data_IF_392349220792
#
_entry.id   IF_392349220792
#
_cell.length_a   1.000
_cell.length_b   1.000
_cell.length_c   1.000
_cell.angle_alpha   90.00
_cell.angle_beta   90.00
_cell.angle_gamma   90.00
#
_symmetry.space_group_name_H-M   'P 1'
#
loop_
_entity.id
_entity.type
_entity.pdbx_description
1 polymer ?
#
# COMPACT_ATOMS: atom_id res chain seq x y z
N UNK A 1 67.13 -25.63 -10.64
CA UNK A 1 66.64 -26.00 -9.43
C UNK A 1 65.30 -24.28 -9.12
N UNK A 2 64.51 -24.98 -10.57
CA UNK A 2 63.59 -23.63 -10.52
C UNK A 2 62.04 -24.04 -10.84
N UNK A 3 61.46 -25.09 -10.23
CA UNK A 3 60.41 -25.91 -10.81
C UNK A 3 59.18 -25.93 -9.71
N UNK A 4 59.72 -25.32 -8.35
CA UNK A 4 58.86 -25.22 -7.43
C UNK A 4 58.08 -24.43 -7.06
N UNK A 5 58.07 -23.17 -7.27
CA UNK A 5 57.71 -22.25 -6.57
C UNK A 5 56.49 -21.35 -7.45
N UNK A 6 56.12 -22.32 -8.57
CA UNK A 6 54.87 -21.81 -9.51
C UNK A 6 53.56 -22.31 -9.53
N UNK A 7 53.55 -23.40 -8.28
CA UNK A 7 52.01 -24.30 -7.97
C UNK A 7 51.70 -23.53 -6.51
N UNK A 8 52.49 -22.23 -6.06
CA UNK A 8 51.60 -22.17 -4.91
C UNK A 8 51.47 -20.58 -4.79
N UNK A 9 51.84 -20.33 -5.83
CA UNK A 9 50.68 -19.07 -6.17
C UNK A 9 49.69 -18.98 -7.30
N UNK A 10 48.79 -20.24 -7.91
CA UNK A 10 47.81 -20.14 -8.24
C UNK A 10 46.88 -20.85 -6.81
N UNK A 11 47.29 -21.10 -6.16
CA UNK A 11 46.09 -21.36 -4.84
C UNK A 11 45.93 -20.64 -3.87
N UNK A 12 46.07 -19.52 -3.83
CA UNK A 12 45.84 -17.92 -3.04
C UNK A 12 45.28 -17.08 -4.29
N UNK A 13 44.57 -17.34 -5.55
CA UNK A 13 44.05 -16.51 -6.43
C UNK A 13 42.76 -17.18 -6.21
N UNK A 14 42.39 -18.10 -5.70
CA UNK A 14 41.11 -18.51 -5.98
C UNK A 14 40.12 -18.36 -4.40
N UNK A 15 40.51 -17.52 -4.07
CA UNK A 15 40.00 -17.26 -2.29
C UNK A 15 39.41 -15.74 -2.43
N UNK A 16 39.17 -15.17 -3.39
CA UNK A 16 38.86 -13.78 -3.17
C UNK A 16 37.68 -13.50 -4.05
N UNK A 17 37.03 -14.60 -4.18
CA UNK A 17 35.66 -14.05 -5.09
C UNK A 17 34.18 -14.75 -4.43
N UNK A 18 34.00 -14.48 -3.18
CA UNK A 18 33.42 -14.47 -2.34
C UNK A 18 32.51 -12.93 -2.62
N UNK A 19 31.66 -13.51 -3.89
CA UNK A 19 31.11 -12.10 -4.50
C UNK A 19 30.16 -12.19 -3.09
N UNK A 20 30.03 -11.48 -2.04
CA UNK A 20 28.43 -10.76 -1.45
C UNK A 20 27.35 -10.90 -2.20
N UNK A 21 26.50 -11.82 -3.09
CA UNK A 21 25.34 -11.44 -3.19
C UNK A 21 24.47 -10.89 -2.32
N UNK A 22 24.34 -9.92 -1.93
CA UNK A 22 23.18 -9.31 -1.21
C UNK A 22 22.16 -9.43 -1.89
N UNK A 23 21.88 -10.69 -1.28
CA UNK A 23 20.23 -11.39 -1.58
C UNK A 23 19.58 -9.55 -1.58
N UNK A 24 19.04 -8.95 -2.27
CA UNK A 24 17.83 -8.50 -2.75
C UNK A 24 17.00 -8.76 -2.26
N UNK A 25 16.55 -9.26 -1.24
CA UNK A 25 15.40 -10.18 -0.73
C UNK A 25 13.76 -8.97 -1.29
N UNK A 26 13.43 -8.99 -2.35
CA UNK A 26 12.44 -8.81 -3.33
C UNK A 26 11.64 -9.00 -1.99
N UNK A 27 10.69 -7.38 -1.12
CA UNK A 27 10.04 -7.24 -0.09
C UNK A 27 9.25 -8.13 -0.54
N UNK A 28 8.77 -9.52 0.04
CA UNK A 28 7.02 -10.21 0.10
C UNK A 28 6.02 -9.64 0.37
N UNK A 29 4.97 -9.26 -0.33
CA UNK A 29 3.40 -8.66 -0.23
C UNK A 29 3.34 -9.93 1.32
N UNK A 30 2.86 -8.60 2.57
CA UNK A 30 2.72 -9.53 3.09
C UNK A 30 1.11 -10.78 2.62
N UNK A 31 1.60 -11.95 3.67
CA UNK A 31 0.61 -13.19 3.69
C UNK A 31 -0.78 -12.85 4.32
N UNK A 32 -2.54 -13.52 4.05
CA UNK A 32 -3.24 -14.05 5.09
C UNK A 32 -2.16 -15.20 6.22
N UNK A 33 -3.14 -14.23 7.11
CA UNK A 33 -2.56 -15.23 8.02
C UNK A 33 -1.17 -14.21 9.00
N UNK A 34 -0.50 -13.54 8.29
CA UNK A 34 0.36 -12.44 9.23
C UNK A 34 -0.34 -11.51 9.87
N UNK A 35 0.57 -11.26 11.33
CA UNK A 35 0.06 -10.12 11.93
C UNK A 35 0.51 -8.38 10.60
N UNK A 36 -0.35 -7.53 10.84
CA UNK A 36 -0.85 -6.53 10.34
C UNK A 36 0.62 -5.52 11.01
N UNK A 37 1.46 -4.93 10.22
CA UNK A 37 2.59 -3.91 10.96
C UNK A 37 1.67 -2.71 11.27
N UNK A 38 2.10 -2.15 12.29
CA UNK A 38 1.21 -1.21 13.13
C UNK A 38 2.10 0.46 12.68
N UNK A 39 1.36 1.23 12.05
CA UNK A 39 1.68 2.51 11.85
C UNK A 39 0.81 3.93 12.21
N UNK A 40 1.27 4.76 12.27
CA UNK A 40 0.70 6.20 12.47
C UNK A 40 1.07 6.87 11.03
N UNK A 41 0.19 7.78 10.70
CA UNK A 41 0.34 8.78 9.85
C UNK A 41 -0.44 9.68 9.26
N UNK A 42 -0.31 10.94 9.17
CA UNK A 42 -0.91 12.16 8.23
C UNK A 42 -2.14 11.71 7.93
N UNK A 43 -3.44 11.68 7.75
CA UNK A 43 -4.52 11.15 6.81
C UNK A 43 -5.28 13.05 7.14
N UNK A 44 -6.43 12.90 6.11
CA UNK A 44 -7.41 13.55 5.62
C UNK A 44 -8.85 13.11 5.57
N UNK A 45 -9.58 13.48 6.34
CA UNK A 45 -11.38 13.39 6.02
C UNK A 45 -11.67 14.61 6.00
N UNK A 46 -12.66 14.46 4.66
CA UNK A 46 -13.61 15.90 4.48
C UNK A 46 -12.53 16.77 4.97
N UNK A 47 -11.42 16.82 4.08
CA UNK A 47 -10.45 18.03 3.76
C UNK A 47 -9.73 18.35 5.00
N UNK A 48 -9.97 17.33 6.17
CA UNK A 48 -9.46 17.94 7.72
C UNK A 48 -8.17 17.10 7.65
N UNK A 49 -6.82 17.49 8.33
CA UNK A 49 -5.76 16.60 7.92
C UNK A 49 -5.66 16.24 9.82
N UNK A 50 -5.43 14.84 9.97
CA UNK A 50 -5.29 14.30 11.35
C UNK A 50 -4.27 13.00 11.32
N UNK A 51 -4.34 12.47 12.64
CA UNK A 51 -2.90 11.76 12.72
C UNK A 51 -3.48 10.44 12.93
N UNK A 52 -3.70 9.31 11.66
CA UNK A 52 -4.35 8.26 11.60
C UNK A 52 -3.77 7.13 12.41
N UNK A 53 -3.78 6.21 13.46
CA UNK A 53 -3.56 5.06 13.99
C UNK A 53 -4.01 3.60 13.18
N UNK A 54 -3.51 3.13 12.98
CA UNK A 54 -3.99 1.38 12.41
C UNK A 54 -4.44 0.85 14.00
N UNK A 55 -3.64 0.90 15.20
CA UNK A 55 -4.30 0.14 16.12
C UNK A 55 -5.31 1.37 16.83
N UNK A 56 -5.29 2.51 16.88
CA UNK A 56 -6.76 3.03 17.61
C UNK A 56 -7.77 2.66 16.55
N UNK A 57 -7.49 2.38 15.04
CA UNK A 57 -8.92 1.99 14.26
C UNK A 57 -8.92 0.25 14.60
N UNK A 58 -8.68 -0.74 14.67
CA UNK A 58 -8.24 -1.70 15.09
C UNK A 58 -9.21 -2.08 16.20
N UNK A 59 -8.72 -1.01 17.16
CA UNK A 59 -9.41 -1.18 18.45
C UNK A 59 -11.27 -0.82 18.25
N UNK A 60 -11.88 -0.37 17.66
CA UNK A 60 -13.02 -0.10 17.05
C UNK A 60 -13.75 -1.89 16.41
N UNK A 61 -13.14 -2.20 15.54
CA UNK A 61 -13.24 -3.08 14.77
C UNK A 61 -12.29 -3.12 13.20
N UNK A 62 -12.52 -4.57 12.36
CA UNK A 62 -11.67 -4.82 11.31
C UNK A 62 -11.68 -3.28 10.61
N UNK A 63 -10.57 -3.48 9.64
CA UNK A 63 -9.90 -2.16 9.09
C UNK A 63 -9.68 -2.96 7.27
N UNK A 64 -10.13 -2.40 6.54
CA UNK A 64 -9.73 -2.46 4.92
C UNK A 64 -8.90 -1.16 5.32
N UNK A 65 -6.94 -1.76 4.81
CA UNK A 65 -6.71 -1.06 3.95
C UNK A 65 -6.29 -1.25 2.56
N UNK A 66 -6.76 -0.19 2.21
CA UNK A 66 -5.98 -0.79 0.52
C UNK A 66 -5.00 0.80 -0.06
N UNK A 67 -4.15 0.01 -0.27
CA UNK A 67 -2.84 1.10 -1.07
C UNK A 67 -3.05 1.28 -2.78
N UNK A 68 -3.29 2.17 -3.31
CA UNK A 68 -3.08 2.78 -4.62
C UNK A 68 -2.58 3.61 -5.21
N UNK A 69 -1.88 3.93 -6.55
CA UNK A 69 -0.97 4.43 -6.88
C UNK A 69 -1.24 5.68 -6.83
N UNK A 70 -2.42 6.09 -7.09
CA UNK A 70 -2.44 7.87 -7.21
C UNK A 70 -3.84 8.65 -7.05
N UNK A 71 -3.92 9.69 -6.18
CA UNK A 71 -5.32 10.29 -6.13
C UNK A 71 -6.09 10.96 -7.76
N UNK A 72 -6.61 10.91 -8.23
CA UNK A 72 -7.18 12.00 -9.41
C UNK A 72 -6.85 11.09 -10.86
N UNK A 73 -6.57 10.05 -10.69
CA UNK A 73 -6.38 8.26 -11.65
C UNK A 73 -7.29 7.79 -12.04
N UNK A 74 -8.12 7.25 -13.04
CA UNK A 74 -9.11 6.70 -13.45
C UNK A 74 -9.81 5.44 -12.46
N UNK A 75 -9.20 4.39 -12.14
CA UNK A 75 -8.75 3.28 -11.69
C UNK A 75 -8.73 4.18 -10.31
N UNK A 76 -8.55 4.37 -9.60
CA UNK A 76 -7.87 5.28 -8.08
C UNK A 76 -9.50 6.35 -7.79
N UNK A 77 -9.72 6.81 -8.68
CA UNK A 77 -11.16 7.28 -8.73
C UNK A 77 -12.37 6.62 -8.36
N UNK A 78 -12.45 5.83 -9.48
CA UNK A 78 -13.35 4.28 -9.08
C UNK A 78 -13.16 4.00 -8.08
N UNK A 79 -12.33 3.28 -6.86
CA UNK A 79 -12.16 2.66 -5.99
C UNK A 79 -12.45 3.66 -4.91
N UNK A 80 -12.21 5.03 -5.06
CA UNK A 80 -12.35 5.67 -3.95
C UNK A 80 -13.92 6.05 -3.85
N UNK A 81 -14.35 6.25 -4.77
CA UNK A 81 -16.07 6.17 -5.25
C UNK A 81 -16.56 5.33 -4.90
N UNK A 82 -16.13 3.88 -4.83
CA UNK A 82 -17.21 2.86 -4.77
C UNK A 82 -17.15 2.47 -3.54
N UNK A 83 -15.90 2.88 -2.64
CA UNK A 83 -15.95 2.81 -1.15
C UNK A 83 -16.81 3.87 -0.49
N UNK A 84 -16.64 5.07 -1.06
CA UNK A 84 -17.84 6.00 -0.82
C UNK A 84 -19.31 5.83 -0.58
N UNK A 85 -19.76 5.11 -1.87
CA UNK A 85 -20.96 4.67 -1.82
C UNK A 85 -21.20 3.06 -0.94
N UNK A 86 -20.60 2.37 -1.01
CA UNK A 86 -20.54 1.32 0.01
C UNK A 86 -20.36 1.34 1.37
N UNK A 87 -20.11 3.05 2.11
CA UNK A 87 -19.29 3.52 3.13
C UNK A 87 -20.11 3.05 4.31
N UNK A 88 -21.66 2.71 4.24
CA UNK A 88 -22.69 2.33 4.91
C UNK A 88 -22.82 1.30 5.24
N UNK A 89 -22.53 0.07 4.48
CA UNK A 89 -22.36 -1.35 4.47
C UNK A 89 -21.27 -1.87 5.24
N UNK A 90 -20.01 -1.18 5.02
CA UNK A 90 -19.03 -1.16 5.86
C UNK A 90 -19.28 -0.51 7.43
N UNK A 91 -19.69 0.51 7.55
CA UNK A 91 -19.93 0.71 8.88
C UNK A 91 -20.73 -0.35 9.80
N UNK A 92 -22.17 -0.82 8.90
CA UNK A 92 -22.84 -1.70 9.44
C UNK A 92 -22.19 -2.74 10.00
N UNK A 93 -21.41 -3.04 9.38
CA UNK A 93 -20.36 -4.67 9.56
C UNK A 93 -18.87 -4.02 10.87
N UNK A 94 -19.50 -2.96 10.91
CA UNK A 94 -18.26 -2.25 12.23
C UNK A 94 -16.74 -1.61 11.49
N UNK A 95 -16.22 -1.78 10.23
CA UNK A 95 -14.80 -1.83 9.85
C UNK A 95 -14.53 -0.61 9.40
N UNK A 96 -13.63 0.22 9.70
CA UNK A 96 -12.90 1.22 9.03
C UNK A 96 -12.26 1.02 7.89
N UNK A 97 -12.70 1.86 7.10
CA UNK A 97 -12.19 1.80 5.65
C UNK A 97 -10.34 2.97 5.87
N UNK A 98 -9.59 2.76 4.94
CA UNK A 98 -8.11 3.77 4.99
C UNK A 98 -7.42 3.43 3.59
N UNK A 99 -7.58 4.72 2.92
CA UNK A 99 -6.71 4.47 1.71
C UNK A 99 -5.36 5.24 1.73
N UNK A 100 -4.23 4.39 1.59
CA UNK A 100 -2.77 5.09 1.50
C UNK A 100 -2.49 5.12 0.17
N UNK A 101 -1.37 6.18 -0.28
CA UNK A 101 -0.90 6.71 -1.34
C UNK A 101 0.03 7.19 -1.23
N UNK A 102 1.19 7.24 -2.30
CA UNK A 102 2.36 8.56 -1.77
C UNK A 102 2.03 9.78 -2.24
N UNK A 103 0.69 10.14 -2.55
CA UNK A 103 0.23 11.40 -2.36
C UNK A 103 0.82 12.41 -1.45
N UNK A 104 0.88 14.07 -1.66
CA UNK A 104 0.93 14.51 -0.16
C UNK A 104 -0.21 15.21 0.28
N UNK A 105 -0.09 15.62 1.45
CA UNK A 105 -1.56 15.64 2.33
C UNK A 105 -1.95 16.91 2.13
N UNK A 106 -1.67 17.81 1.25
CA UNK A 106 -2.74 18.95 0.47
C UNK A 106 -3.19 18.14 -0.62
N UNK A 107 -2.92 17.05 -1.36
CA UNK A 107 -3.55 16.85 -2.25
C UNK A 107 -4.89 15.93 -2.01
N UNK A 108 -4.52 14.86 -0.73
CA UNK A 108 -5.46 13.85 -0.19
C UNK A 108 -6.48 15.08 0.77
N UNK A 109 -5.99 16.30 1.23
CA UNK A 109 -7.11 17.22 1.62
C UNK A 109 -8.16 17.42 0.31
N UNK A 110 -7.93 17.79 -0.83
CA UNK A 110 -8.57 18.12 -1.49
C UNK A 110 -9.70 16.75 -2.12
N UNK A 111 -8.38 15.48 -2.24
CA UNK A 111 -9.58 14.16 -2.84
C UNK A 111 -10.51 13.63 -1.92
N UNK A 112 -9.99 13.83 -0.43
CA UNK A 112 -10.94 13.34 0.48
C UNK A 112 -12.12 13.97 0.44
N UNK A 113 -12.47 14.96 0.17
CA UNK A 113 -13.66 15.92 0.54
C UNK A 113 -14.19 16.09 -0.90
N UNK A 114 -13.75 15.38 -2.10
CA UNK A 114 -14.29 16.00 -3.03
C UNK A 114 -15.32 15.02 -3.44
N UNK A 115 -16.71 15.36 -3.93
CA UNK A 115 -17.79 14.32 -3.98
C UNK A 115 -18.30 13.26 -4.78
N UNK A 116 -16.74 13.57 -6.08
CA UNK A 116 -16.91 12.48 -7.05
C UNK A 116 -15.73 11.32 -6.63
N UNK A 117 -14.89 11.65 -5.70
CA UNK A 117 -14.31 10.56 -4.95
C UNK A 117 -13.78 9.79 -3.48
N UNK A 118 -13.66 10.33 -2.18
CA UNK A 118 -14.07 10.13 -1.29
C UNK A 118 -15.25 10.54 -0.62
N UNK A 119 -15.76 11.69 -0.97
CA UNK A 119 -17.38 12.61 -0.77
C UNK A 119 -17.12 12.61 0.64
N UNK A 120 -16.09 12.83 1.43
CA UNK A 120 -15.77 13.03 2.79
C UNK A 120 -16.07 11.97 3.65
N UNK A 121 -16.13 10.68 3.08
CA UNK A 121 -16.83 9.53 3.78
C UNK A 121 -16.06 8.56 4.73
N UNK A 122 -14.42 8.64 4.36
CA UNK A 122 -13.48 7.76 5.01
C UNK A 122 -12.36 8.48 4.62
N UNK A 123 -11.06 8.29 5.70
CA UNK A 123 -10.05 8.65 5.81
C UNK A 123 -9.08 8.50 4.26
N UNK A 124 -8.39 9.23 4.25
CA UNK A 124 -6.83 8.71 3.06
C UNK A 124 -5.44 9.14 3.76
N UNK A 125 -4.69 8.34 4.01
CA UNK A 125 -3.16 8.88 4.54
C UNK A 125 -2.09 9.05 3.50
N UNK A 126 -1.57 9.56 3.44
CA UNK A 126 -0.32 10.35 2.94
C UNK A 126 0.90 9.23 3.46
N UNK A 127 1.70 8.54 2.15
CA UNK A 127 3.09 7.63 2.53
C UNK A 127 3.89 8.33 1.15
N UNK A 128 4.51 9.24 1.45
CA UNK A 128 5.10 10.13 0.33
C UNK A 128 6.97 9.04 0.28
N UNK A 129 6.48 8.73 1.05
CA UNK A 129 8.27 7.68 1.14
C UNK A 129 8.18 6.34 0.91
N UNK A 130 6.59 6.00 0.70
CA UNK A 130 6.40 4.74 0.81
C UNK A 130 6.87 4.00 1.66
N UNK A 131 7.50 4.46 2.96
CA UNK A 131 7.79 3.64 4.10
C UNK A 131 6.39 3.01 4.88
N UNK A 132 5.38 3.16 4.67
CA UNK A 132 4.06 2.24 5.02
C UNK A 132 3.72 0.93 4.33
N UNK A 133 3.59 1.38 2.98
CA UNK A 133 3.56 0.72 1.65
C UNK A 133 5.20 -0.47 1.83
N UNK A 134 6.05 -0.43 2.48
CA UNK A 134 7.17 -1.19 2.53
C UNK A 134 7.30 -1.84 3.59
N UNK A 135 6.24 -1.59 4.94
CA UNK A 135 6.72 -2.70 5.58
C UNK A 135 5.41 -3.79 5.59
N UNK A 136 4.38 -3.29 4.53
CA UNK A 136 3.48 -4.25 3.79
C UNK A 136 3.86 -5.31 2.58
N UNK A 137 5.02 -5.22 2.20
CA UNK A 137 6.33 -5.93 0.95
C UNK A 137 5.47 -5.09 -0.09
N UNK A 138 5.16 -3.34 -0.03
CA UNK A 138 4.75 -3.49 -1.12
C UNK A 138 5.96 -2.43 -1.46
N UNK A 139 6.68 -2.23 -2.87
CA UNK A 139 7.59 -1.42 -3.63
C UNK A 139 6.63 -0.29 -3.55
N UNK A 140 7.52 0.96 -3.54
CA UNK A 140 7.15 1.75 -4.42
C UNK A 140 7.96 2.42 -6.10
N UNK A 141 7.35 2.35 -6.86
CA UNK A 141 7.56 2.85 -8.05
C UNK A 141 8.37 4.00 -7.94
N UNK A 142 9.76 4.10 -9.02
CA UNK A 142 10.42 5.16 -8.84
C UNK A 142 8.95 5.90 -10.31
N UNK A 143 9.36 7.38 -9.66
CA UNK A 143 8.61 8.35 -10.31
C UNK A 143 8.65 8.16 -11.97
N UNK A 144 7.29 8.55 -12.64
CA UNK A 144 7.69 8.43 -13.84
C UNK A 144 6.64 9.87 -14.72
N UNK A 145 7.82 10.41 -15.58
CA UNK A 145 7.68 11.21 -16.32
C UNK A 145 6.71 11.61 -17.13
N UNK A 146 6.06 12.67 -17.29
CA UNK A 146 4.92 12.99 -18.04
C UNK A 146 3.30 12.58 -17.99
N UNK A 147 3.84 11.62 -16.71
CA UNK A 147 2.11 11.19 -16.23
C UNK A 147 0.93 12.22 -15.41
N UNK A 148 -0.06 12.79 -16.26
CA UNK A 148 -0.73 13.72 -15.61
C UNK A 148 -2.00 12.54 -14.90
N UNK A 149 -2.85 13.27 -14.24
CA UNK A 149 -3.99 13.16 -13.76
C UNK A 149 -5.20 13.76 -14.37
N UNK A 150 -6.23 13.04 -13.95
CA UNK A 150 -7.58 13.33 -14.52
C UNK A 150 -7.60 15.23 -14.71
N UNK A 151 -6.95 15.64 -13.76
CA UNK A 151 -7.20 17.18 -13.69
C UNK A 151 -5.83 17.90 -14.74
N UNK A 152 -4.99 16.99 -15.23
CA UNK A 152 -3.94 17.72 -16.45
C UNK A 152 -2.35 18.13 -15.31
N UNK A 153 -3.03 17.53 -13.98
CA UNK A 153 -1.68 18.10 -12.86
C UNK A 153 -0.82 16.51 -12.75
N UNK A 154 0.38 17.02 -13.23
CA UNK A 154 1.75 16.02 -13.20
C UNK A 154 1.74 15.28 -12.25
N UNK A 155 1.63 13.95 -12.16
CA UNK A 155 2.12 13.17 -10.67
C UNK A 155 3.82 13.16 -10.59
N UNK A 156 3.82 13.33 -9.64
CA UNK A 156 5.31 13.66 -9.67
C UNK A 156 6.04 12.70 -8.27
N UNK A 157 5.59 11.74 -7.67
CA UNK A 157 5.68 10.69 -6.84
C UNK A 157 6.05 9.14 -7.81
N UNK A 158 6.35 8.28 -7.24
CA UNK A 158 6.10 7.20 -7.54
C UNK A 158 4.88 6.36 -7.17
N UNK A 159 4.34 5.43 -7.60
CA UNK A 159 3.39 4.58 -7.02
C UNK A 159 3.32 3.68 -6.55
N UNK A 160 2.84 2.74 -5.63
CA UNK A 160 2.26 2.22 -4.68
C UNK A 160 1.54 0.88 -5.44
N UNK A 161 2.00 -0.19 -5.84
CA UNK A 161 0.72 -1.28 -6.16
C UNK A 161 -0.82 -0.99 -5.47
N UNK A 162 -1.59 -1.14 -6.56
CA UNK A 162 -3.11 -1.38 -5.92
C UNK A 162 -2.80 -2.60 -5.05
N UNK A 163 -3.10 -2.82 -3.79
CA UNK A 163 -3.52 -3.75 -2.97
C UNK A 163 -4.01 -3.65 -1.69
N UNK A 164 -5.20 -4.70 -1.19
CA UNK A 164 -5.90 -4.22 -0.48
C UNK A 164 -5.63 -5.40 0.48
N UNK A 165 -5.72 -5.06 1.90
CA UNK A 165 -5.59 -5.61 2.95
C UNK A 165 -6.72 -5.41 3.78
N UNK A 166 -7.52 -6.76 4.19
CA UNK A 166 -8.85 -6.81 5.36
C UNK A 166 -7.65 -7.43 6.86
N UNK A 167 -7.97 -6.39 7.41
CA UNK A 167 -7.36 -6.84 8.73
C UNK A 167 -8.50 -6.81 10.14
N UNK A 168 -8.64 -8.15 10.36
CA UNK A 168 -9.30 -8.61 11.55
C UNK A 168 -8.72 -7.25 13.22
N UNK A 169 -10.00 -7.21 14.19
CA UNK A 169 -9.50 -6.59 15.40
C UNK A 169 -8.35 -7.51 16.03
N UNK A 170 -7.94 -8.48 15.88
CA UNK A 170 -6.61 -9.40 16.62
C UNK A 170 -5.44 -9.41 15.65
N UNK A 171 -4.95 -7.77 14.66
CA UNK A 171 -4.28 -7.51 14.15
C UNK A 171 -3.79 -8.69 12.91
N UNK A 172 -4.98 -9.38 12.85
CA UNK A 172 -4.64 -10.37 11.50
C UNK A 172 -4.55 -10.10 10.30
N UNK A 173 -3.85 -10.32 9.50
CA UNK A 173 -4.15 -9.76 7.70
C UNK A 173 -5.60 -11.26 7.89
N UNK A 174 -6.65 -11.24 7.26
CA UNK A 174 -7.53 -12.38 6.68
C UNK A 174 -7.53 -12.36 5.48
N UNK A 175 -7.42 -11.25 4.61
CA UNK A 175 -7.72 -11.30 3.03
C UNK A 175 -6.83 -10.36 2.72
N UNK A 176 -6.28 -10.36 1.03
CA UNK A 176 -5.37 -9.71 0.38
C UNK A 176 -5.83 -9.85 -0.78
N UNK A 177 -5.85 -8.61 -1.43
CA UNK A 177 -6.39 -8.38 -3.12
C UNK A 177 -5.19 -7.89 -3.43
N UNK A 178 -4.76 -7.98 -4.88
CA UNK A 178 -3.53 -7.16 -5.77
C UNK A 178 -4.32 -7.43 -7.08
N UNK A 179 -4.68 -5.74 -7.61
CA UNK A 179 -4.99 -5.74 -9.17
C UNK A 179 -4.24 -6.42 -9.89
N UNK A 180 -2.60 -6.71 -9.68
CA UNK A 180 -1.52 -7.19 -10.54
C UNK A 180 -1.68 -8.64 -10.40
N UNK A 181 -1.74 -9.18 -9.28
CA UNK A 181 -1.70 -10.75 -9.34
C UNK A 181 -2.93 -11.98 -9.66
N UNK A 182 -4.35 -10.91 -8.84
CA UNK A 182 -5.21 -11.29 -8.94
C UNK A 182 -6.40 -11.01 -10.04
N UNK A 183 -5.76 -10.03 -10.95
CA UNK A 183 -6.58 -9.40 -12.12
C UNK A 183 -7.80 -9.12 -11.91
N UNK A 184 -8.14 -7.79 -10.41
CA UNK A 184 -9.35 -8.03 -10.28
C UNK A 184 -9.09 -6.35 -10.65
N UNK A 185 -10.56 -5.95 -10.63
CA UNK A 185 -10.71 -3.85 -11.17
C UNK A 185 -10.60 -3.72 -9.89
N UNK A 186 -10.65 -2.17 -9.63
CA UNK A 186 -10.62 -1.23 -8.30
C UNK A 186 -12.00 -1.40 -7.23
N UNK A 187 -13.37 -1.56 -8.18
CA UNK A 187 -14.46 -1.82 -7.73
C UNK A 187 -14.68 -3.17 -6.79
N UNK A 188 -14.00 -4.20 -7.89
CA UNK A 188 -14.01 -5.36 -6.91
C UNK A 188 -13.19 -5.66 -5.72
N UNK A 189 -12.01 -5.17 -5.47
CA UNK A 189 -10.97 -4.48 -4.23
C UNK A 189 -12.43 -4.72 -3.84
N UNK A 190 -13.01 -3.56 -3.25
CA UNK A 190 -13.85 -2.90 -2.43
C UNK A 190 -15.42 -3.97 -2.53
N UNK A 191 -16.05 -4.19 -3.05
CA UNK A 191 -16.92 -5.51 -2.99
C UNK A 191 -16.46 -6.80 -2.31
N UNK A 192 -15.19 -6.99 -2.80
CA UNK A 192 -14.73 -8.33 -2.05
C UNK A 192 -14.46 -8.37 -0.61
N UNK A 193 -13.68 -6.88 0.01
CA UNK A 193 -13.45 -6.49 0.99
C UNK A 193 -14.44 -6.14 2.08
N UNK A 194 -15.62 -6.57 1.53
CA UNK A 194 -17.05 -6.17 1.93
C UNK A 194 -17.48 -7.17 2.31
N UNK A 195 -17.24 -8.36 1.66
CA UNK A 195 -17.51 -10.01 1.49
C UNK A 195 -17.18 -10.18 2.80
N UNK A 196 -15.93 -10.17 3.33
CA UNK A 196 -15.16 -10.45 4.18
C UNK A 196 -15.43 -9.73 5.48
N UNK A 197 -15.26 -8.50 5.48
CA UNK A 197 -15.64 -7.94 6.45
C UNK A 197 -17.11 -8.18 7.10
N UNK A 198 -18.26 -8.49 6.44
CA UNK A 198 -19.76 -8.80 7.14
C UNK A 198 -19.62 -9.97 7.32
N UNK A 199 -18.37 -11.30 7.19
CA UNK A 199 -18.31 -12.39 8.36
C UNK A 199 -17.23 -12.30 9.57
N UNK A 200 -16.37 -11.13 9.71
CA UNK A 200 -16.27 -11.22 10.91
C UNK A 200 -16.69 -10.79 12.35
#
# INVERSE_FOLDING_TARGET
MLKKNILSLLLILGLLLFINQDNFAQSKVLAIGSTAPMFTSKASLAGNEFEFSLKKALAKGPVVLYFYPAAYTGGCDLEAHTFAEFKDKFTAAGATIIGVSADDIQRLNSFSSSPDYCAGKFPVASDPGGKIAAIYGLELTPPQPGVKDVTGRQVTHGFIPRTTFVINKNDEIVAVFSSKTDHISPDEHVKKSLEIVTKL
#
